data_IF_740677205201
#
_entry.id   IF_740677205201
#
_cell.length_a   1.000
_cell.length_b   1.000
_cell.length_c   1.000
_cell.angle_alpha   90.00
_cell.angle_beta   90.00
_cell.angle_gamma   90.00
#
_symmetry.space_group_name_H-M   'P 1'
#
loop_
_entity.id
_entity.type
_entity.pdbx_description
1 polymer ?
#
# COMPACT_ATOMS: atom_id res chain seq x y z
N UNK A 1 -25.31 2.31 7.27
CA UNK A 1 -25.21 3.03 5.75
C UNK A 1 -24.40 4.40 5.63
N UNK A 2 -23.03 3.50 5.49
CA UNK A 2 -21.68 5.18 5.03
C UNK A 2 -22.57 5.65 3.87
N UNK A 3 -22.95 7.04 4.07
CA UNK A 3 -23.52 7.75 3.23
C UNK A 3 -21.83 8.19 2.65
N UNK A 4 -20.98 8.22 1.01
CA UNK A 4 -19.98 8.90 0.97
C UNK A 4 -20.40 10.54 0.72
N UNK A 5 -20.42 11.40 1.30
CA UNK A 5 -20.90 12.91 1.54
C UNK A 5 -20.00 13.52 0.08
N UNK A 6 -20.44 13.78 -0.57
CA UNK A 6 -19.35 14.37 -1.47
C UNK A 6 -19.12 15.81 -1.08
N UNK A 7 -17.81 15.78 -0.76
CA UNK A 7 -16.93 16.86 -0.42
C UNK A 7 -16.18 17.48 -1.11
N UNK A 8 -15.74 18.48 -1.16
CA UNK A 8 -14.81 18.89 -1.96
C UNK A 8 -13.04 18.78 -0.95
N UNK A 9 -13.39 18.74 -0.07
CA UNK A 9 -12.56 18.13 1.12
C UNK A 9 -11.89 17.07 0.98
N UNK A 10 -10.41 17.01 0.77
CA UNK A 10 -9.57 16.02 0.48
C UNK A 10 -9.62 15.10 2.08
N UNK A 11 -9.51 15.23 3.15
CA UNK A 11 -9.69 14.99 4.64
C UNK A 11 -10.53 14.85 4.92
N UNK A 12 -11.84 14.85 4.45
CA UNK A 12 -13.23 14.16 4.61
C UNK A 12 -12.93 12.97 3.71
N UNK A 13 -12.93 13.02 2.30
CA UNK A 13 -13.20 11.80 1.35
C UNK A 13 -11.63 10.67 2.00
N UNK A 14 -10.43 11.26 2.21
CA UNK A 14 -9.97 9.97 2.84
C UNK A 14 -10.37 9.31 4.23
N UNK A 15 -10.99 10.38 5.10
CA UNK A 15 -11.79 9.23 6.18
C UNK A 15 -13.06 8.52 5.69
N UNK A 16 -13.55 8.94 4.70
CA UNK A 16 -14.63 7.50 4.53
C UNK A 16 -14.62 7.02 3.46
N UNK A 17 -13.79 7.33 2.47
CA UNK A 17 -12.97 6.30 1.80
C UNK A 17 -12.13 5.22 2.22
N UNK A 18 -11.15 5.38 3.04
CA UNK A 18 -10.32 4.84 3.81
C UNK A 18 -10.90 3.89 4.68
N UNK A 19 -12.39 3.85 5.58
CA UNK A 19 -12.74 3.05 6.24
C UNK A 19 -13.31 2.01 4.90
N UNK A 20 -13.55 2.42 4.23
CA UNK A 20 -14.64 1.44 2.98
C UNK A 20 -13.56 0.97 2.03
N UNK A 21 -12.40 1.15 1.64
CA UNK A 21 -10.86 0.51 0.72
C UNK A 21 -10.16 0.19 1.73
N UNK A 22 -9.97 0.44 2.75
CA UNK A 22 -8.73 -0.20 3.64
C UNK A 22 -9.44 -0.46 4.81
N UNK A 23 -9.41 -1.80 4.85
CA UNK A 23 -10.26 -2.40 6.41
C UNK A 23 -8.78 -2.04 7.53
N UNK A 24 -9.45 -2.04 9.23
CA UNK A 24 -8.45 -1.69 10.00
C UNK A 24 -7.31 -3.10 10.35
N UNK A 25 -5.96 -3.11 9.74
CA UNK A 25 -5.77 -5.02 10.00
C UNK A 25 -5.72 -5.86 11.32
N UNK A 26 -6.88 -5.12 12.29
CA UNK A 26 -7.49 -5.87 13.18
C UNK A 26 -8.99 -6.24 12.66
N UNK A 27 -9.72 -5.65 11.81
CA UNK A 27 -10.62 -6.15 11.12
C UNK A 27 -10.71 -7.19 10.14
N UNK A 28 -9.69 -7.49 9.63
CA UNK A 28 -9.11 -8.70 9.24
C UNK A 28 -9.21 -10.51 9.67
N UNK A 29 -10.53 -10.54 8.87
CA UNK A 29 -11.22 -12.28 10.59
C UNK A 29 -10.01 -13.20 10.46
N UNK A 30 -10.42 -13.39 12.38
CA UNK A 30 -9.50 -14.18 13.09
C UNK A 30 -8.75 -15.34 12.80
N UNK A 31 -8.66 -15.81 11.22
CA UNK A 31 -8.41 -17.25 10.58
C UNK A 31 -6.46 -16.92 11.06
N UNK A 32 -6.04 -16.00 11.49
CA UNK A 32 -4.83 -15.65 11.37
C UNK A 32 -4.09 -15.20 13.01
N UNK A 33 -4.41 -15.77 14.19
CA UNK A 33 -4.01 -14.55 15.23
C UNK A 33 -2.77 -14.54 15.68
N UNK A 34 -1.80 -14.70 14.94
CA UNK A 34 -0.40 -14.63 14.84
C UNK A 34 0.34 -13.46 14.14
N UNK A 35 -0.43 -12.80 12.78
CA UNK A 35 0.12 -11.60 12.01
C UNK A 35 -0.46 -10.38 12.45
N UNK A 36 -1.36 -10.12 12.99
CA UNK A 36 -2.36 -9.04 13.06
C UNK A 36 -1.40 -8.28 13.83
N UNK A 37 -0.15 -7.97 14.47
CA UNK A 37 0.55 -6.97 15.27
C UNK A 37 1.50 -6.90 14.04
N UNK A 38 1.85 -7.35 13.31
CA UNK A 38 2.80 -7.24 12.52
C UNK A 38 3.10 -5.85 11.28
N UNK A 39 1.74 -5.99 10.84
CA UNK A 39 1.19 -5.07 10.16
C UNK A 39 0.13 -3.74 10.46
N UNK A 40 0.63 -2.43 10.40
CA UNK A 40 0.10 -1.80 10.59
C UNK A 40 -0.37 -0.76 9.32
N UNK A 41 -1.84 0.02 9.61
CA UNK A 41 -2.42 1.01 8.67
C UNK A 41 -1.50 2.04 9.36
N UNK A 42 -0.74 3.02 8.01
CA UNK A 42 -0.33 4.41 8.61
C UNK A 42 -1.31 5.70 8.28
N UNK A 43 -1.59 6.50 8.44
CA UNK A 43 -2.37 7.54 8.23
C UNK A 43 -0.79 8.36 7.83
N UNK A 44 -0.12 8.65 6.70
CA UNK A 44 0.79 9.19 6.51
C UNK A 44 0.95 10.78 6.32
N UNK A 45 1.36 11.35 7.35
CA UNK A 45 1.81 12.95 7.01
C UNK A 45 2.79 13.39 6.81
N UNK A 46 3.80 12.56 5.93
CA UNK A 46 4.89 12.59 5.74
C UNK A 46 6.01 11.40 5.62
N UNK A 47 6.78 10.66 4.38
CA UNK A 47 7.79 10.08 4.92
C UNK A 47 8.95 10.96 5.15
N UNK A 48 10.04 9.90 5.89
CA UNK A 48 10.96 10.81 6.33
C UNK A 48 12.31 10.26 6.32
N UNK A 49 12.03 9.97 4.66
CA UNK A 49 13.54 9.42 3.91
C UNK A 49 12.83 9.00 2.79
N UNK A 50 13.84 8.89 1.85
CA UNK A 50 13.74 8.71 0.64
C UNK A 50 14.92 7.67 -0.35
N UNK A 51 14.55 6.99 -1.18
CA UNK A 51 15.73 5.88 -1.59
C UNK A 51 16.41 7.01 -3.27
N UNK A 52 16.02 7.93 -3.09
CA UNK A 52 16.40 9.04 -4.71
C UNK A 52 16.61 10.55 -4.08
N UNK A 53 17.18 10.97 -5.15
CA UNK A 53 17.40 12.41 -5.12
C UNK A 53 15.88 13.37 -5.14
N UNK A 54 15.05 12.30 -5.47
CA UNK A 54 14.07 13.30 -5.66
C UNK A 54 13.17 14.60 -4.62
N UNK A 55 13.24 16.05 -5.45
CA UNK A 55 13.10 17.09 -5.11
C UNK A 55 11.96 17.21 -3.50
N UNK A 56 11.16 16.06 -3.53
CA UNK A 56 10.17 15.94 -2.20
C UNK A 56 9.82 14.82 -1.99
N UNK A 57 9.96 14.33 -1.26
CA UNK A 57 9.74 13.06 -0.51
C UNK A 57 8.27 12.45 -0.93
N UNK A 58 7.61 11.34 -0.92
CA UNK A 58 6.89 10.91 -0.84
C UNK A 58 5.75 11.25 0.22
N UNK A 59 4.40 11.18 0.17
CA UNK A 59 3.15 11.94 0.96
C UNK A 59 1.78 10.73 1.03
N UNK A 60 2.02 9.91 1.07
CA UNK A 60 0.60 9.09 1.03
C UNK A 60 -0.19 9.17 1.82
N UNK A 61 -1.93 9.69 1.41
CA UNK A 61 -2.45 9.76 2.78
C UNK A 61 -2.39 8.82 3.63
N UNK A 62 -2.66 7.50 2.89
CA UNK A 62 -2.14 6.40 4.02
C UNK A 62 -1.35 5.11 3.21
N UNK A 63 -1.01 4.25 3.71
CA UNK A 63 0.26 3.57 3.36
C UNK A 63 0.07 2.49 4.53
N UNK A 64 -0.30 0.98 4.66
CA UNK A 64 0.39 0.06 5.10
C UNK A 64 2.07 -0.55 4.83
N UNK A 65 2.58 -0.57 6.25
CA UNK A 65 3.96 -0.89 6.68
C UNK A 65 4.25 -2.13 7.64
N UNK A 66 5.34 -2.53 6.95
CA UNK A 66 5.72 -3.85 8.62
C UNK A 66 5.65 -2.87 10.01
N UNK A 67 5.61 -3.42 11.03
CA UNK A 67 5.89 -3.28 12.28
C UNK A 67 7.38 -3.54 12.01
N UNK A 68 8.15 -3.23 13.20
CA UNK A 68 9.66 -3.96 13.49
C UNK A 68 9.45 -5.40 14.18
N UNK A 69 8.14 -5.25 14.99
CA UNK A 69 7.60 -6.59 15.24
C UNK A 69 7.47 -7.96 14.14
N UNK A 70 7.31 -7.58 12.74
CA UNK A 70 7.22 -8.77 12.01
C UNK A 70 8.47 -9.52 11.53
N UNK A 71 9.70 -8.50 12.45
CA UNK A 71 11.12 -9.15 12.08
C UNK A 71 11.30 -9.55 13.23
N UNK A 72 12.01 -11.33 12.76
CA UNK A 72 12.88 -11.69 13.94
C UNK A 72 14.01 -10.93 14.23
N UNK A 73 14.50 -10.76 15.56
CA UNK A 73 15.71 -10.07 16.03
C UNK A 73 17.05 -10.09 15.29
N UNK A 74 17.56 -10.79 14.74
CA UNK A 74 18.43 -10.96 14.10
C UNK A 74 18.23 -10.36 13.02
N UNK A 75 17.05 -10.58 11.88
CA UNK A 75 16.92 -9.88 10.66
C UNK A 75 17.01 -8.56 10.83
N UNK A 76 16.11 -7.95 12.03
CA UNK A 76 15.55 -6.49 12.39
C UNK A 76 17.52 -6.00 12.65
N UNK A 77 18.16 -6.73 12.86
CA UNK A 77 19.72 -5.97 13.71
C UNK A 77 20.20 -5.63 12.39
N UNK A 78 20.38 -6.95 11.51
CA UNK A 78 20.95 -6.61 10.09
C UNK A 78 20.53 -5.46 9.53
N UNK A 79 18.68 -5.56 8.95
CA UNK A 79 17.88 -4.79 9.10
C UNK A 79 18.69 -3.13 9.22
N UNK A 80 18.67 -2.68 10.49
CA UNK A 80 19.63 -1.70 10.99
C UNK A 80 20.76 -1.51 11.04
N UNK A 81 21.52 -1.89 10.38
CA UNK A 81 23.00 -2.10 9.89
C UNK A 81 22.71 -1.80 8.49
N UNK A 82 22.11 -2.44 7.59
CA UNK A 82 22.03 -1.64 6.21
C UNK A 82 20.92 -0.26 6.10
N UNK A 83 20.13 0.19 7.27
CA UNK A 83 19.70 0.97 7.60
C UNK A 83 20.84 2.41 8.00
N UNK A 84 22.07 1.90 7.72
CA UNK A 84 22.90 2.95 8.25
C UNK A 84 23.49 2.82 7.04
N UNK A 85 23.48 2.77 6.33
CA UNK A 85 23.85 2.95 4.37
C UNK A 85 22.91 3.32 3.28
N UNK A 86 21.85 2.55 3.76
CA UNK A 86 20.82 2.98 2.79
C UNK A 86 19.21 3.32 3.64
N UNK A 87 18.01 3.40 3.34
CA UNK A 87 16.91 3.85 3.97
C UNK A 87 16.06 2.52 4.11
N UNK A 88 15.75 2.24 5.14
CA UNK A 88 15.40 1.04 5.47
C UNK A 88 13.48 1.16 5.86
N UNK A 89 13.58 2.20 7.17
CA UNK A 89 12.32 3.09 7.71
C UNK A 89 11.97 4.36 6.60
N UNK A 90 10.53 4.32 6.20
CA UNK A 90 10.42 5.44 5.83
C UNK A 90 9.82 6.03 6.53
N UNK A 91 9.09 5.55 7.47
CA UNK A 91 7.82 6.64 8.25
C UNK A 91 8.26 6.98 9.62
N UNK A 92 7.44 7.83 10.48
CA UNK A 92 8.40 8.43 11.78
C UNK A 92 8.34 7.38 12.57
N UNK A 93 6.94 6.82 12.70
CA UNK A 93 7.75 5.61 13.91
C UNK A 93 7.98 4.57 14.01
N UNK A 94 9.08 4.65 12.47
CA UNK A 94 10.06 3.18 12.22
C UNK A 94 9.58 2.31 11.36
N UNK A 95 8.28 2.45 10.85
CA UNK A 95 7.83 1.40 9.82
C UNK A 95 8.86 1.17 8.82
N UNK A 96 8.65 -0.28 8.25
CA UNK A 96 9.86 -0.69 6.92
C UNK A 96 8.63 -1.10 5.81
N UNK A 97 9.29 -1.18 5.14
CA UNK A 97 8.52 -1.18 3.37
C UNK A 97 7.23 -1.09 3.24
N UNK A 98 6.78 -0.01 2.80
CA UNK A 98 5.52 -0.29 2.66
C UNK A 98 4.96 -0.91 1.23
N UNK A 99 4.47 -2.39 1.23
CA UNK A 99 3.84 -2.76 0.69
C UNK A 99 2.48 -2.40 -0.70
N UNK A 100 1.92 -1.12 0.53
CA UNK A 100 0.48 -1.12 0.17
C UNK A 100 0.68 0.55 0.26
N UNK A 101 0.88 1.80 -1.08
CA UNK A 101 0.38 3.13 -1.00
C UNK A 101 -0.79 3.51 -0.85
N UNK A 102 -1.46 4.50 -0.94
CA UNK A 102 -2.44 5.12 -1.25
C UNK A 102 -2.87 6.68 -1.52
N UNK A 103 -2.92 6.77 -2.21
CA UNK A 103 -3.37 8.72 -2.54
C UNK A 103 -4.94 9.02 -3.06
N UNK A 104 -5.78 10.01 -1.62
CA UNK A 104 -6.94 9.94 -2.28
C UNK A 104 -6.74 11.74 -2.70
N UNK A 105 -7.76 11.79 -3.76
CA UNK A 105 -8.18 13.05 -3.97
C UNK A 105 -8.97 13.47 -3.80
N UNK A 106 -9.42 14.65 -3.54
CA UNK A 106 -10.49 15.10 -3.48
C UNK A 106 -11.41 15.57 -5.38
N UNK A 107 -12.80 16.02 -5.11
CA UNK A 107 -13.19 16.44 -6.21
C UNK A 107 -12.67 17.16 -7.23
N UNK A 108 -12.24 18.38 -6.61
CA UNK A 108 -11.16 19.06 -7.23
C UNK A 108 -9.57 18.75 -7.45
N UNK A 109 -9.53 17.25 -6.98
CA UNK A 109 -8.27 17.35 -7.35
C UNK A 109 -7.73 16.72 -8.65
N UNK A 110 -6.73 17.41 -8.87
CA UNK A 110 -5.94 16.39 -10.28
C UNK A 110 -5.90 14.99 -10.15
N UNK A 111 -6.17 14.32 -10.86
CA UNK A 111 -6.02 12.82 -10.43
C UNK A 111 -4.65 12.15 -11.06
N UNK A 112 -4.07 13.24 -12.18
CA UNK A 112 -2.87 13.15 -12.67
C UNK A 112 -1.90 13.03 -11.62
N UNK A 113 -1.94 14.37 -10.72
CA UNK A 113 -1.08 14.30 -9.32
C UNK A 113 -1.06 13.08 -8.64
N UNK A 114 -2.40 12.68 -8.47
CA UNK A 114 -2.99 11.49 -7.44
C UNK A 114 -1.94 10.47 -7.69
N UNK A 115 -2.04 10.24 -9.39
CA UNK A 115 -1.25 9.06 -9.67
C UNK A 115 0.12 9.04 -9.55
N UNK A 116 0.91 10.36 -9.78
CA UNK A 116 2.11 10.77 -9.68
C UNK A 116 2.60 10.37 -8.34
N UNK A 117 1.68 10.93 -7.15
CA UNK A 117 2.30 10.58 -5.76
C UNK A 117 2.03 9.10 -5.63
N UNK A 118 1.16 8.42 -5.77
CA UNK A 118 1.13 6.84 -5.66
C UNK A 118 1.71 6.29 -6.17
N UNK A 119 2.12 6.40 -7.27
CA UNK A 119 3.39 5.99 -8.27
C UNK A 119 4.83 6.43 -7.55
N UNK A 120 4.77 7.45 -7.42
CA UNK A 120 6.66 7.71 -6.53
C UNK A 120 6.68 7.11 -5.38
N UNK A 121 5.00 6.95 -4.46
CA UNK A 121 5.32 6.09 -3.38
C UNK A 121 5.64 4.91 -3.45
N UNK A 122 5.13 4.00 -4.03
CA UNK A 122 5.15 2.74 -4.40
C UNK A 122 6.46 2.35 -5.18
N UNK A 123 6.60 3.52 -6.13
CA UNK A 123 8.43 2.76 -6.85
C UNK A 123 9.59 3.06 -5.57
N UNK A 124 9.44 3.83 -5.11
CA UNK A 124 10.25 4.33 -3.80
C UNK A 124 10.19 3.17 -2.76
N UNK A 125 8.81 2.51 -2.54
CA UNK A 125 8.96 1.17 -1.75
C UNK A 125 10.08 -0.27 -2.66
N UNK A 126 9.64 -0.35 -3.58
CA UNK A 126 10.35 -1.23 -4.56
C UNK A 126 11.58 -0.93 -4.76
N UNK A 127 12.06 0.71 -4.99
CA UNK A 127 13.37 0.71 -4.65
C UNK A 127 14.21 0.63 -3.47
N UNK A 128 13.27 0.74 -2.10
CA UNK A 128 13.62 -0.22 -1.04
C UNK A 128 14.38 -1.58 -0.90
N UNK A 129 12.96 -2.31 -1.04
CA UNK A 129 13.33 -3.77 -1.50
C UNK A 129 14.32 -4.22 -2.36
N UNK A 130 14.37 -4.15 -3.54
CA UNK A 130 15.30 -4.52 -4.44
C UNK A 130 16.74 -4.69 -3.82
N UNK A 131 17.56 -3.14 -3.47
CA UNK A 131 18.57 -3.12 -3.35
C UNK A 131 19.19 -4.11 -2.25
N UNK A 132 18.26 -3.89 -1.21
CA UNK A 132 18.10 -4.97 0.26
C UNK A 132 18.23 -6.64 -0.09
N UNK A 133 17.82 -6.72 -0.99
CA UNK A 133 17.34 -8.35 -1.35
C UNK A 133 18.71 -8.81 -2.05
N UNK A 134 19.37 -7.99 -3.05
CA UNK A 134 20.45 -8.05 -3.87
C UNK A 134 21.42 -8.19 -2.63
N UNK A 135 21.66 -7.45 -1.54
CA UNK A 135 22.68 -6.87 -0.37
C UNK A 135 22.47 -9.02 0.53
N UNK A 136 21.86 -8.42 0.72
CA UNK A 136 21.34 -9.78 1.61
C UNK A 136 21.37 -11.20 1.03
N UNK A 137 21.46 -11.33 -0.56
CA UNK A 137 21.62 -12.61 -1.38
C UNK A 137 21.29 -12.55 -2.85
N UNK A 138 22.97 -12.68 -3.48
CA UNK A 138 22.55 -12.70 -4.72
C UNK A 138 21.84 -13.53 -5.21
N UNK A 139 21.55 -14.20 -5.15
CA UNK A 139 19.93 -15.22 -5.86
C UNK A 139 18.61 -15.04 -5.35
N UNK A 140 18.49 -13.87 -4.00
CA UNK A 140 17.44 -13.67 -3.73
C UNK A 140 16.45 -13.13 -5.02
N UNK A 141 17.37 -12.13 -5.87
CA UNK A 141 16.43 -10.84 -6.90
C UNK A 141 16.09 -12.13 -7.83
N UNK A 142 16.11 -13.05 -7.76
CA UNK A 142 16.01 -13.88 -9.37
C UNK A 142 14.13 -14.64 -8.88
N UNK A 143 14.29 -14.73 -7.47
CA UNK A 143 12.88 -15.03 -6.22
C UNK A 143 12.06 -13.83 -6.33
N UNK A 144 12.70 -12.91 -6.37
CA UNK A 144 11.54 -11.32 -6.66
C UNK A 144 11.26 -10.42 -7.86
N UNK A 145 12.02 -11.01 -8.83
CA UNK A 145 11.85 -10.72 -10.46
C UNK A 145 10.51 -11.12 -11.27
N UNK A 146 10.28 -9.80 -11.43
CA UNK A 146 8.60 -9.92 -12.04
C UNK A 146 7.88 -9.96 -11.14
N UNK A 147 7.60 -10.21 -9.61
CA UNK A 147 7.12 -10.36 -8.82
C UNK A 147 6.32 -9.24 -8.01
N UNK A 148 5.33 -8.91 -7.99
CA UNK A 148 4.99 -7.35 -7.51
C UNK A 148 5.48 -7.44 -5.65
N UNK A 149 6.04 -6.52 -5.35
CA UNK A 149 6.44 -5.77 -4.43
C UNK A 149 5.81 -5.08 -3.99
N UNK A 150 4.68 -3.96 -4.47
CA UNK A 150 4.29 -2.61 -4.14
C UNK A 150 2.55 -2.46 -4.48
N UNK A 151 2.34 -2.17 -3.79
CA UNK A 151 0.22 -2.11 -4.42
C UNK A 151 0.42 -0.64 -4.63
N UNK A 152 0.22 0.10 -5.02
CA UNK A 152 -0.64 1.90 -4.79
C UNK A 152 -2.23 2.36 -5.77
N UNK A 153 -2.52 2.72 -4.28
CA UNK A 153 -4.10 2.97 -4.53
C UNK A 153 -3.72 4.51 -5.04
N UNK A 154 -4.53 4.47 -6.27
CA UNK A 154 -5.53 6.02 -6.58
C UNK A 154 -7.03 6.36 -6.47
N UNK A 155 -7.25 7.38 -6.05
CA UNK A 155 -9.14 7.57 -5.84
C UNK A 155 -9.11 8.43 -5.76
N UNK A 156 -11.24 9.22 -5.90
CA UNK A 156 -11.24 10.03 -5.73
C UNK A 156 -12.62 9.67 -5.43
N UNK A 157 -13.78 11.09 -4.76
CA UNK A 157 -14.49 10.86 -4.47
C UNK A 157 -16.07 9.79 -5.79
N UNK A 158 -15.53 9.60 -7.21
CA UNK A 158 -16.29 9.19 -7.99
C UNK A 158 -15.20 7.49 -8.57
N UNK A 159 -13.71 7.79 -8.81
CA UNK A 159 -13.13 6.30 -9.10
C UNK A 159 -12.04 5.78 -7.94
N UNK A 160 -11.69 4.89 -8.39
CA UNK A 160 -10.48 3.87 -7.43
C UNK A 160 -9.94 3.36 -8.93
N UNK A 161 -8.53 3.01 -8.62
CA UNK A 161 -7.73 2.55 -9.73
C UNK A 161 -6.87 1.65 -8.41
N UNK A 162 -5.94 0.22 -8.53
CA UNK A 162 -5.22 -0.08 -8.17
C UNK A 162 -4.46 -1.01 -9.18
N UNK A 163 -2.73 -0.54 -8.69
CA UNK A 163 -1.76 -1.04 -9.47
C UNK A 163 -0.87 -1.93 -8.67
N UNK A 164 -0.16 -2.81 -9.05
CA UNK A 164 0.57 -3.20 -9.16
C UNK A 164 2.05 -2.78 -9.55
N UNK A 165 2.96 -2.75 -8.48
CA UNK A 165 4.77 -2.54 -9.01
C UNK A 165 5.77 -3.74 -8.92
N UNK A 166 6.51 -3.45 -9.69
CA UNK A 166 7.36 -4.85 -9.48
C UNK A 166 8.54 -4.29 -10.15
N UNK A 167 9.63 -5.14 -10.17
CA UNK A 167 10.62 -4.85 -11.49
C UNK A 167 11.29 -5.93 -12.13
N UNK A 168 12.44 -5.36 -13.01
CA UNK A 168 12.57 -6.39 -14.19
C UNK A 168 14.13 -6.17 -14.11
N UNK A 169 15.17 -6.97 -14.62
CA UNK A 169 16.34 -6.75 -15.20
C UNK A 169 16.88 -6.66 -16.36
N UNK A 170 16.93 -5.88 -17.48
CA UNK A 170 17.39 -6.18 -18.84
C UNK A 170 18.48 -6.12 -19.03
N UNK A 171 19.36 -6.74 -19.45
CA UNK A 171 21.04 -6.54 -19.38
C UNK A 171 21.88 -5.68 -18.38
N UNK A 172 21.33 -6.69 -17.30
CA UNK A 172 21.85 -6.09 -15.87
C UNK A 172 21.28 -4.40 -15.70
N UNK A 173 20.48 -4.34 -16.13
CA UNK A 173 19.77 -2.83 -15.63
C UNK A 173 18.41 -3.03 -14.86
N UNK A 174 18.22 -2.78 -13.97
CA UNK A 174 16.79 -3.10 -13.60
C UNK A 174 16.35 -2.12 -13.17
N UNK A 175 14.99 -1.95 -14.00
CA UNK A 175 13.78 -1.33 -14.74
C UNK A 175 12.69 -1.65 -13.40
N UNK A 176 11.68 -0.22 -13.36
CA UNK A 176 10.57 -0.86 -12.24
C UNK A 176 9.23 -0.55 -13.41
N UNK A 177 8.55 -0.99 -12.81
CA UNK A 177 6.50 -1.25 -13.79
C UNK A 177 5.81 -1.25 -12.73
N UNK A 178 4.75 -0.51 -13.40
CA UNK A 178 4.00 -0.57 -12.73
C UNK A 178 2.24 -1.27 -13.84
N UNK A 179 1.56 -2.14 -13.57
CA UNK A 179 0.27 -2.47 -14.44
C UNK A 179 -1.01 -2.19 -13.63
N UNK A 180 -1.96 -2.06 -14.26
CA UNK A 180 -2.90 -1.82 -13.69
C UNK A 180 -3.94 -3.07 -13.15
N UNK A 181 -3.97 -3.39 -11.90
CA UNK A 181 -4.57 -4.33 -11.58
C UNK A 181 -6.25 -4.30 -11.75
N UNK A 182 -6.66 -3.21 -11.00
CA UNK A 182 -8.22 -2.94 -10.71
C UNK A 182 -8.12 -1.53 -11.01
N UNK A 183 -9.56 -1.20 -12.04
CA UNK A 183 -10.05 0.35 -11.56
C UNK A 183 -11.96 -0.19 -11.94
N UNK A 184 -12.32 0.54 -11.37
CA UNK A 184 -13.91 1.16 -10.87
C UNK A 184 -14.48 2.35 -10.33
N UNK A 185 -15.69 2.65 -11.12
CA UNK A 185 -16.44 3.94 -10.37
C UNK A 185 -17.13 3.27 -8.63
N UNK A 186 -16.84 4.29 -8.16
CA UNK A 186 -17.41 4.24 -6.87
C UNK A 186 -18.94 3.98 -6.69
N UNK A 187 -19.55 4.77 -7.62
CA UNK A 187 -21.16 4.18 -7.62
C UNK A 187 -21.56 2.96 -8.17
N UNK A 188 -20.79 2.10 -8.73
CA UNK A 188 -20.67 0.68 -9.43
C UNK A 188 -20.25 -0.40 -8.40
N UNK A 189 -19.26 0.16 -7.23
CA UNK A 189 -18.55 -0.31 -6.93
C UNK A 189 -19.19 -0.94 -5.40
N UNK A 190 -20.22 -0.35 -5.07
CA UNK A 190 -21.03 -0.58 -3.56
C UNK A 190 -22.17 -0.80 -3.88
N UNK A 191 -22.43 -2.45 -3.46
CA UNK A 191 -23.89 -3.16 -3.44
C UNK A 191 -24.38 -2.81 -2.12
N UNK A 192 -25.91 -2.55 -2.23
CA UNK A 192 -25.99 -2.89 -0.76
C UNK A 192 -27.27 -4.08 -0.82
N UNK A 193 -26.76 -4.98 -0.46
CA UNK A 193 -28.12 -6.21 -0.07
C UNK A 193 -28.38 -6.42 1.05
N UNK A 194 -29.93 -6.55 0.94
CA UNK A 194 -30.60 -6.50 2.07
C UNK A 194 -31.03 -8.26 2.37
N UNK A 195 -30.38 -8.57 3.47
CA UNK A 195 -30.98 -9.94 3.57
C UNK A 195 -32.16 -10.10 4.10
N UNK A 196 -33.15 -11.15 4.28
CA UNK A 196 -33.67 -11.76 4.60
C UNK A 196 -34.19 -11.41 6.06
N UNK A 197 -33.33 -11.18 6.74
CA UNK A 197 -32.93 -11.20 8.53
C UNK A 197 -32.91 -9.29 8.77
N UNK A 198 -33.31 -8.56 7.47
CA UNK A 198 -33.01 -7.19 7.47
C UNK A 198 -31.77 -6.89 8.09
N UNK A 199 -30.93 -7.74 7.61
CA UNK A 199 -28.90 -7.09 7.61
C UNK A 199 -28.85 -6.89 6.55
N UNK A 200 -28.15 -5.35 6.31
CA UNK A 200 -27.67 -4.95 5.65
C UNK A 200 -26.08 -5.32 5.26
N UNK A 201 -26.04 -5.90 4.37
CA UNK A 201 -24.17 -6.19 3.72
C UNK A 201 -24.34 -5.12 2.31
N UNK A 202 -22.96 -4.62 2.78
CA UNK A 202 -22.44 -3.42 1.80
C UNK A 202 -21.45 -4.68 0.84
N UNK A 203 -21.40 -5.22 -0.13
CA UNK A 203 -20.21 -5.60 -1.23
C UNK A 203 -19.68 -4.10 -2.05
N UNK A 204 -18.22 -4.53 -1.68
CA UNK A 204 -17.40 -3.41 -2.38
C UNK A 204 -16.50 -4.27 -3.14
N UNK A 205 -16.19 -4.08 -4.23
CA UNK A 205 -15.42 -5.19 -5.35
C UNK A 205 -14.45 -4.83 -5.10
N UNK A 206 -13.67 -3.34 -4.86
CA UNK A 206 -12.44 -3.06 -4.12
C UNK A 206 -12.33 -3.50 -3.15
N UNK A 207 -12.85 -3.50 -1.86
CA UNK A 207 -12.97 -4.08 -0.51
C UNK A 207 -12.51 -5.81 -1.07
N UNK A 208 -13.34 -6.34 -1.56
CA UNK A 208 -12.84 -7.52 -1.88
C UNK A 208 -11.35 -7.67 -2.42
N UNK A 209 -11.05 -7.29 -3.37
CA UNK A 209 -9.86 -7.18 -3.89
C UNK A 209 -9.00 -6.39 -3.14
N UNK A 210 -8.89 -6.09 -2.24
CA UNK A 210 -7.86 -5.26 -0.97
C UNK A 210 -7.69 -6.40 -0.01
N UNK A 211 -9.05 -6.81 0.41
CA UNK A 211 -8.32 -7.85 1.01
C UNK A 211 -7.58 -9.26 0.74
N UNK A 212 -7.96 -9.70 -0.51
CA UNK A 212 -7.05 -10.41 -1.44
C UNK A 212 -5.59 -10.50 -1.20
N UNK A 213 -5.59 -8.74 -1.71
CA UNK A 213 -4.05 -8.48 -1.77
C UNK A 213 -3.46 -8.39 -0.43
N UNK A 214 -3.90 -8.19 0.68
CA UNK A 214 -3.79 -8.47 1.79
C UNK A 214 -3.65 -9.55 2.36
N UNK A 215 -4.47 -10.60 2.17
CA UNK A 215 -4.35 -11.84 2.44
C UNK A 215 -3.50 -12.69 1.54
N UNK A 216 -3.19 -12.69 0.41
CA UNK A 216 -2.13 -13.19 -0.23
C UNK A 216 -0.41 -12.28 -0.13
N UNK A 217 -0.19 -11.36 0.24
CA UNK A 217 0.91 -10.89 0.08
C UNK A 217 1.19 -10.85 1.68
N UNK A 218 0.58 -11.19 2.49
CA UNK A 218 0.86 -11.47 4.36
C UNK A 218 0.81 -12.38 4.83
N UNK A 219 0.06 -13.91 4.03
CA UNK A 219 0.21 -14.95 4.54
C UNK A 219 1.81 -15.33 4.27
N UNK A 220 2.26 -15.23 3.20
CA UNK A 220 3.20 -15.55 2.50
C UNK A 220 4.68 -15.33 2.66
N UNK A 221 4.86 -13.76 3.87
CA UNK A 221 5.86 -13.60 4.29
C UNK A 221 6.03 -12.85 5.96
#
# INVERSE_FOLDING_TARGET
MHFLCITSNEAQVTEQLSTLLLPEPADIPDKYDQTNDSIDRQVCNLWIRKWTDAITLPKPNFSYAMNQIAFQPEHLERLMFYGTFQPVNFFPDGRYFPFLVCEVMSAKGNMNNCHQQAVKGAITAVKGIVPLCAYADLGALDDIEARILCYSIENNHERLKILEHFFTRENCEIRYYNYKLFHGELEEDVMEIVGSDCQRVIWSKALAIMREILDDFYKTH
#
